data_IF_299125142830
#
_entry.id   IF_299125142830
#
_cell.length_a   1.000
_cell.length_b   1.000
_cell.length_c   1.000
_cell.angle_alpha   90.00
_cell.angle_beta   90.00
_cell.angle_gamma   90.00
#
_symmetry.space_group_name_H-M   'P 1'
#
loop_
_entity.id
_entity.type
_entity.pdbx_description
1 polymer ?
#
# COMPACT_ATOMS: atom_id res chain seq x y z
N UNK A 1 3.31 19.47 -4.75
CA UNK A 1 4.03 19.37 -3.14
C UNK A 1 4.71 18.13 -2.75
N UNK A 2 6.17 17.67 -2.58
CA UNK A 2 6.34 16.28 -2.17
C UNK A 2 5.34 16.15 -0.57
N UNK A 3 5.38 15.12 -0.12
CA UNK A 3 5.15 14.75 1.17
C UNK A 3 6.86 14.21 1.74
N UNK A 4 6.88 14.22 2.95
CA UNK A 4 7.81 13.99 3.75
C UNK A 4 7.94 13.33 4.85
N UNK A 5 8.74 12.71 5.05
CA UNK A 5 8.38 11.81 7.39
C UNK A 5 10.06 12.07 7.25
N UNK A 6 9.98 11.31 8.52
CA UNK A 6 11.17 10.88 9.68
C UNK A 6 11.38 9.71 10.03
N UNK A 7 12.74 9.28 10.42
CA UNK A 7 13.14 8.13 11.28
C UNK A 7 14.05 8.01 11.97
N UNK A 8 14.27 8.25 13.45
CA UNK A 8 15.18 8.45 14.42
C UNK A 8 16.03 6.71 14.74
N UNK A 9 15.77 6.01 13.76
CA UNK A 9 16.66 4.74 13.57
C UNK A 9 16.82 4.36 12.13
N UNK A 10 18.21 4.79 11.76
CA UNK A 10 18.61 4.73 10.68
C UNK A 10 18.47 3.62 10.35
N UNK A 11 18.59 2.04 10.58
CA UNK A 11 18.46 0.61 10.38
C UNK A 11 16.87 0.41 10.14
N UNK A 12 15.73 1.19 10.68
CA UNK A 12 14.44 0.84 10.38
C UNK A 12 14.15 0.96 8.91
N UNK A 13 13.30 -0.17 8.34
CA UNK A 13 12.80 -0.05 7.18
C UNK A 13 11.28 0.43 7.34
N UNK A 14 10.76 0.49 8.36
CA UNK A 14 9.64 1.36 8.51
C UNK A 14 9.98 2.44 9.01
N UNK A 15 8.64 3.40 8.74
CA UNK A 15 9.38 4.74 9.37
C UNK A 15 7.79 5.25 10.19
N UNK A 16 8.09 5.61 11.26
CA UNK A 16 7.43 6.07 12.18
C UNK A 16 6.73 7.66 12.49
N UNK A 17 8.28 8.25 11.95
CA UNK A 17 7.35 9.86 11.97
C UNK A 17 6.02 10.15 10.67
N UNK A 18 5.40 11.57 11.54
CA UNK A 18 4.61 11.65 10.82
C UNK A 18 4.21 12.34 9.04
N UNK A 19 3.41 12.75 8.52
CA UNK A 19 3.52 12.87 7.17
C UNK A 19 3.61 14.38 7.36
N UNK A 20 4.83 14.96 6.67
CA UNK A 20 5.02 16.68 6.99
C UNK A 20 5.19 17.13 5.41
N UNK A 21 4.30 18.70 5.08
CA UNK A 21 4.49 18.85 3.80
C UNK A 21 5.64 19.42 3.44
N UNK A 22 6.85 19.56 3.76
CA UNK A 22 8.34 20.44 3.53
C UNK A 22 9.18 19.54 4.12
N UNK A 23 10.38 19.43 3.52
CA UNK A 23 11.64 18.93 3.99
C UNK A 23 11.98 19.30 5.35
N UNK A 24 11.72 20.86 5.61
CA UNK A 24 12.13 21.69 6.42
C UNK A 24 11.39 21.36 8.02
N UNK A 25 10.35 20.79 7.67
CA UNK A 25 8.80 20.76 9.15
C UNK A 25 9.83 19.25 9.37
N UNK A 26 10.16 17.87 8.35
CA UNK A 26 10.17 16.79 8.41
C UNK A 26 11.48 16.92 9.48
N UNK A 27 12.91 17.86 8.72
CA UNK A 27 13.83 18.07 9.70
C UNK A 27 13.72 18.60 11.13
N UNK A 28 12.88 19.53 11.23
CA UNK A 28 12.37 20.26 12.42
C UNK A 28 12.44 19.22 13.41
N UNK A 29 10.89 18.41 12.76
CA UNK A 29 10.03 17.00 13.80
C UNK A 29 11.22 16.13 14.33
N UNK A 30 11.85 15.67 13.21
CA UNK A 30 12.68 14.24 13.63
C UNK A 30 14.00 14.80 14.40
N UNK A 31 14.35 16.21 14.22
CA UNK A 31 15.54 16.47 15.17
C UNK A 31 14.98 16.60 16.72
N UNK A 32 14.10 17.26 17.12
CA UNK A 32 13.23 17.15 18.26
C UNK A 32 13.20 15.93 18.78
N UNK A 33 12.71 14.99 18.02
CA UNK A 33 12.84 13.20 18.43
C UNK A 33 14.03 12.94 18.69
N UNK A 34 15.04 13.03 17.79
CA UNK A 34 16.44 12.55 17.65
C UNK A 34 17.29 13.33 18.77
N UNK A 35 17.13 14.55 19.70
CA UNK A 35 17.11 14.83 20.76
C UNK A 35 16.63 14.26 21.98
N UNK A 36 15.66 14.10 21.85
CA UNK A 36 14.83 13.22 22.93
C UNK A 36 15.11 12.14 23.42
N UNK A 37 15.38 11.60 22.27
CA UNK A 37 15.82 10.06 21.94
C UNK A 37 17.39 9.76 22.18
N UNK A 38 18.21 10.87 22.30
CA UNK A 38 19.64 10.97 22.69
C UNK A 38 20.25 10.42 21.22
N UNK A 39 19.98 10.61 19.93
CA UNK A 39 20.64 10.36 19.19
C UNK A 39 21.05 11.19 18.14
N UNK A 40 22.16 11.03 17.63
CA UNK A 40 23.58 11.88 16.58
C UNK A 40 23.11 11.76 15.45
N UNK A 41 21.96 11.24 15.19
CA UNK A 41 21.83 11.26 13.63
C UNK A 41 20.39 10.72 13.38
N UNK A 42 19.50 11.01 12.72
CA UNK A 42 18.06 10.25 12.34
C UNK A 42 18.31 10.79 10.39
N UNK A 43 17.33 9.73 9.90
CA UNK A 43 16.55 10.00 8.06
C UNK A 43 15.72 10.52 8.19
N UNK A 44 15.55 11.57 7.05
CA UNK A 44 14.26 11.47 6.54
C UNK A 44 14.09 11.46 4.92
N UNK A 45 12.65 11.15 4.21
CA UNK A 45 12.76 10.52 3.22
C UNK A 45 11.50 11.53 2.56
N UNK A 46 11.32 11.18 1.41
CA UNK A 46 10.30 11.74 0.30
C UNK A 46 9.25 10.51 0.44
N UNK A 47 7.78 10.48 0.10
CA UNK A 47 6.56 9.53 0.69
C UNK A 47 5.93 9.84 -1.08
N UNK A 48 5.54 8.36 -1.45
CA UNK A 48 4.90 8.62 -2.24
C UNK A 48 3.62 7.83 -1.78
N UNK A 49 2.56 8.04 -2.42
CA UNK A 49 1.12 7.60 -2.05
C UNK A 49 1.30 6.73 -3.17
N UNK A 50 0.83 5.27 -2.39
CA UNK A 50 0.37 4.19 -2.98
C UNK A 50 -1.07 3.58 -3.71
N UNK A 51 -0.68 3.22 -4.85
CA UNK A 51 -2.39 2.69 -5.39
C UNK A 51 -3.32 1.91 -4.36
N UNK A 52 -4.27 1.85 -4.23
CA UNK A 52 -5.24 0.75 -3.75
C UNK A 52 -5.72 0.24 -4.72
N UNK A 53 -4.97 -1.01 -4.93
CA UNK A 53 -5.12 -2.11 -5.39
C UNK A 53 -6.02 -2.95 -5.31
N UNK A 54 -7.31 -2.95 -6.10
CA UNK A 54 -8.33 -3.38 -6.46
C UNK A 54 -8.47 -4.66 -6.23
N UNK A 55 -9.16 -5.41 -6.41
CA UNK A 55 -9.65 -6.96 -6.47
C UNK A 55 -9.48 -7.42 -8.13
N UNK A 56 -8.82 -8.47 -8.64
CA UNK A 56 -8.38 -8.84 -9.77
C UNK A 56 -9.16 -9.55 -10.20
N UNK A 57 -10.01 -9.75 -10.73
CA UNK A 57 -10.90 -10.53 -11.39
C UNK A 57 -10.56 -12.07 -12.34
N UNK A 58 -9.73 -11.46 -13.04
CA UNK A 58 -8.85 -12.80 -13.56
C UNK A 58 -8.29 -13.91 -12.40
N UNK A 59 -7.81 -13.60 -10.99
CA UNK A 59 -7.08 -14.08 -10.46
C UNK A 59 -8.15 -14.80 -9.52
N UNK A 60 -9.33 -13.88 -9.22
CA UNK A 60 -10.57 -14.27 -8.21
C UNK A 60 -11.08 -15.75 -9.59
N UNK A 61 -11.47 -15.70 -10.59
CA UNK A 61 -12.24 -16.89 -12.18
C UNK A 61 -10.98 -17.76 -11.41
N UNK A 62 -9.54 -17.88 -11.64
CA UNK A 62 -8.55 -19.09 -11.37
C UNK A 62 -8.83 -19.15 -10.37
N UNK A 63 -8.92 -18.82 -8.89
CA UNK A 63 -9.03 -19.57 -7.82
C UNK A 63 -10.42 -20.56 -7.83
N UNK A 64 -11.75 -19.69 -8.48
CA UNK A 64 -12.34 -20.55 -8.41
C UNK A 64 -12.76 -21.80 -9.56
N UNK A 65 -12.09 -21.83 -10.50
CA UNK A 65 -11.58 -22.74 -11.90
C UNK A 65 -11.07 -24.06 -11.04
N UNK A 66 -9.64 -23.45 -10.37
CA UNK A 66 -9.22 -24.65 -9.19
C UNK A 66 -10.01 -25.17 -8.55
N UNK A 67 -10.74 -24.23 -7.92
CA UNK A 67 -11.33 -25.19 -6.80
C UNK A 67 -12.49 -26.13 -7.30
N UNK A 68 -12.75 -26.16 -8.37
CA UNK A 68 -14.07 -26.61 -8.91
C UNK A 68 -13.49 -27.70 -9.70
N UNK A 69 -12.18 -27.29 -10.23
CA UNK A 69 -11.89 -28.76 -10.44
C UNK A 69 -11.16 -29.79 -9.48
N UNK A 70 -10.55 -29.24 -8.49
CA UNK A 70 -10.19 -30.11 -7.54
C UNK A 70 -11.44 -30.82 -6.95
N UNK A 71 -12.52 -30.14 -6.44
CA UNK A 71 -13.74 -30.77 -5.78
C UNK A 71 -14.71 -31.66 -6.63
N UNK A 72 -14.82 -31.45 -7.99
CA UNK A 72 -15.34 -32.20 -9.41
C UNK A 72 -15.14 -33.05 -10.02
N UNK A 73 -13.57 -32.59 -10.30
CA UNK A 73 -12.76 -33.21 -11.51
C UNK A 73 -13.16 -32.60 -13.08
N UNK A 74 -12.26 -33.26 -13.86
CA UNK A 74 -12.25 -33.36 -15.16
C UNK A 74 -13.58 -32.58 -15.72
N UNK A 75 -14.86 -32.70 -15.15
CA UNK A 75 -16.20 -32.37 -15.64
C UNK A 75 -16.33 -30.60 -15.44
N UNK A 76 -15.46 -30.34 -14.51
CA UNK A 76 -15.67 -28.50 -14.47
C UNK A 76 -14.27 -28.14 -15.08
N UNK A 77 -13.73 -28.34 -15.34
CA UNK A 77 -12.17 -28.25 -16.46
C UNK A 77 -12.53 -27.06 -17.12
N UNK A 78 -13.66 -26.97 -18.18
CA UNK A 78 -14.51 -25.60 -19.08
C UNK A 78 -14.74 -24.36 -18.29
N UNK A 79 -15.38 -24.62 -16.58
CA UNK A 79 -16.38 -23.78 -15.98
C UNK A 79 -15.69 -22.33 -16.07
N UNK A 80 -16.16 -21.34 -16.89
CA UNK A 80 -15.77 -19.94 -17.15
C UNK A 80 -14.55 -19.65 -18.01
N UNK A 81 -14.27 -20.47 -18.96
CA UNK A 81 -12.89 -20.02 -19.78
C UNK A 81 -13.66 -19.17 -20.82
N UNK A 82 -14.82 -19.28 -21.51
CA UNK A 82 -14.99 -18.45 -22.14
C UNK A 82 -15.40 -17.26 -22.04
N UNK A 83 -15.14 -16.83 -20.91
CA UNK A 83 -15.64 -15.14 -20.28
C UNK A 83 -14.64 -14.44 -21.01
N UNK A 84 -15.23 -13.55 -21.47
CA UNK A 84 -14.79 -12.51 -22.61
C UNK A 84 -14.32 -11.74 -21.53
N UNK A 85 -13.20 -10.55 -22.69
CA UNK A 85 -12.46 -9.39 -21.78
C UNK A 85 -13.85 -8.16 -21.50
N UNK A 86 -14.57 -8.16 -21.62
CA UNK A 86 -15.85 -7.52 -21.67
C UNK A 86 -16.30 -7.61 -20.36
N UNK A 87 -17.12 -8.76 -20.05
CA UNK A 87 -17.53 -9.20 -19.22
C UNK A 87 -16.20 -9.32 -17.93
N UNK A 88 -15.43 -9.45 -17.90
CA UNK A 88 -14.21 -9.35 -17.03
C UNK A 88 -14.42 -8.03 -16.75
N UNK A 89 -13.91 -7.19 -17.30
CA UNK A 89 -13.64 -5.79 -17.24
C UNK A 89 -15.25 -5.15 -16.37
N UNK A 90 -16.34 -5.64 -16.81
CA UNK A 90 -17.70 -5.18 -15.84
C UNK A 90 -17.39 -6.00 -14.41
N UNK A 91 -17.37 -7.26 -14.49
CA UNK A 91 -16.89 -7.74 -12.95
C UNK A 91 -15.93 -7.14 -12.30
N UNK A 92 -14.69 -6.56 -12.98
CA UNK A 92 -13.85 -6.03 -11.78
C UNK A 92 -14.41 -4.73 -11.43
N UNK A 93 -14.93 -4.14 -12.31
CA UNK A 93 -15.60 -2.37 -12.11
C UNK A 93 -16.57 -3.21 -10.40
N UNK A 94 -17.40 -3.86 -10.68
CA UNK A 94 -18.68 -4.12 -10.30
C UNK A 94 -17.91 -4.61 -8.53
N UNK A 95 -17.06 -5.40 -8.39
CA UNK A 95 -16.51 -5.68 -7.31
C UNK A 95 -15.66 -5.13 -6.65
N UNK A 96 -14.48 -4.35 -7.62
CA UNK A 96 -13.79 -3.14 -6.97
C UNK A 96 -14.56 -2.06 -6.23
N UNK A 97 -16.09 -1.80 -6.78
CA UNK A 97 -16.97 -0.99 -6.25
C UNK A 97 -17.55 -1.27 -5.00
N UNK A 98 -18.07 -2.06 -4.70
CA UNK A 98 -17.95 -2.95 -3.70
C UNK A 98 -16.79 -3.02 -2.52
N UNK A 99 -15.56 -3.55 -2.95
CA UNK A 99 -14.23 -3.59 -1.92
C UNK A 99 -14.05 -2.05 -1.49
N UNK A 100 -13.96 -1.07 -2.67
CA UNK A 100 -13.57 0.29 -1.94
C UNK A 100 -14.80 0.95 -1.00
N UNK A 101 -16.13 0.64 -1.26
CA UNK A 101 -17.32 1.28 -0.14
C UNK A 101 -17.10 0.60 1.24
N UNK A 102 -16.55 -1.18 0.95
CA UNK A 102 -16.16 -1.70 2.63
C UNK A 102 -14.97 -1.07 2.60
N UNK A 103 -14.27 -0.79 1.74
CA UNK A 103 -12.77 -0.71 2.76
C UNK A 103 -13.04 1.04 3.70
N UNK A 104 -14.08 1.84 2.85
CA UNK A 104 -14.33 3.46 3.71
C UNK A 104 -15.33 2.63 5.03
N UNK A 105 -16.33 1.84 4.28
CA UNK A 105 -17.26 2.40 5.67
C UNK A 105 -16.33 1.66 7.09
N UNK A 106 -15.69 0.72 6.80
CA UNK A 106 -14.96 0.15 7.78
C UNK A 106 -13.28 0.91 8.53
N UNK A 107 -12.88 1.80 7.09
CA UNK A 107 -11.73 2.60 8.27
C UNK A 107 -10.74 1.79 7.49
N UNK A 108 -10.65 0.96 6.32
CA UNK A 108 -9.29 -0.05 6.23
C UNK A 108 -8.57 0.70 4.62
N UNK A 109 -8.94 1.55 4.67
CA UNK A 109 -8.66 2.50 3.33
C UNK A 109 -6.62 2.22 3.47
N UNK A 110 -5.64 1.85 2.69
CA UNK A 110 -4.47 2.25 3.15
C UNK A 110 -4.17 3.43 3.84
N UNK A 111 -3.47 3.71 4.73
CA UNK A 111 -2.65 3.97 5.21
C UNK A 111 -0.97 4.45 5.21
N UNK A 112 -0.69 3.47 4.35
CA UNK A 112 0.82 3.43 4.25
C UNK A 112 1.44 4.56 2.75
N UNK A 113 2.34 4.52 2.78
CA UNK A 113 3.33 5.03 1.40
C UNK A 113 4.83 4.28 1.46
N UNK A 114 4.83 4.39 0.03
CA UNK A 114 6.36 4.74 -0.14
C UNK A 114 7.39 5.46 0.01
N UNK A 115 8.71 5.12 0.51
CA UNK A 115 9.92 5.94 0.20
C UNK A 115 10.09 6.21 -0.59
N UNK A 116 10.68 6.89 -1.44
CA UNK A 116 11.28 7.34 -2.86
C UNK A 116 12.50 7.68 -2.60
N UNK A 117 12.95 8.15 -1.95
CA UNK A 117 14.61 8.56 -1.66
C UNK A 117 14.34 9.04 0.09
N UNK A 118 15.95 8.68 0.45
CA UNK A 118 15.99 9.42 2.11
C UNK A 118 17.29 10.09 2.15
N UNK A 119 17.35 10.67 2.82
CA UNK A 119 18.69 11.42 3.25
C UNK A 119 18.99 11.09 5.10
N UNK A 120 20.54 11.15 5.47
CA UNK A 120 20.65 11.24 6.71
C UNK A 120 20.75 12.65 7.19
N UNK A 121 20.45 13.02 8.22
CA UNK A 121 20.63 14.49 9.20
C UNK A 121 21.63 14.40 10.41
N UNK A 122 22.32 15.34 10.80
CA UNK A 122 22.94 15.41 11.96
C UNK A 122 21.99 15.88 12.93
N UNK A 123 22.08 15.75 14.12
CA UNK A 123 21.68 16.37 14.97
C UNK A 123 22.90 17.56 15.52
N UNK A 124 23.19 18.66 15.01
CA UNK A 124 23.56 19.65 15.76
C UNK A 124 23.15 20.25 16.95
#
# INVERSE_FOLDING_TARGET
MSKWTNEIDLNSDIWRGDIYHSREEAIKEGRKEAIEYERKNFKIGITEDVPNFGVDVDRVIEDIQNTMYDEIGEVAEDYLDDVTTEHLLELEEQLNEVFYKWQEKYNYKPTFYRVISEEIIEVK
#
